data_IF_028242725460
#
_entry.id   IF_028242725460
#
_cell.length_a   1.000
_cell.length_b   1.000
_cell.length_c   1.000
_cell.angle_alpha   90.00
_cell.angle_beta   90.00
_cell.angle_gamma   90.00
#
_symmetry.space_group_name_H-M   'P 1'
#
loop_
_entity.id
_entity.type
_entity.pdbx_description
1 polymer ?
#
# COMPACT_ATOMS: atom_id res chain seq x y z
N UNK A 1 -65.50 -11.30 -17.74
CA UNK A 1 -64.68 -11.99 -18.91
C UNK A 1 -63.60 -11.74 -17.74
N UNK A 2 -62.27 -12.75 -17.50
CA UNK A 2 -61.11 -12.36 -16.70
C UNK A 2 -60.22 -11.73 -17.16
N UNK A 3 -59.55 -10.96 -15.75
CA UNK A 3 -58.78 -9.82 -15.71
C UNK A 3 -57.31 -10.63 -16.19
N UNK A 4 -56.83 -10.04 -16.98
CA UNK A 4 -54.63 -10.10 -16.98
C UNK A 4 -53.85 -8.76 -17.18
N UNK A 5 -53.79 -8.30 -16.27
CA UNK A 5 -52.71 -6.99 -15.71
C UNK A 5 -51.37 -7.67 -16.57
N UNK A 6 -51.16 -7.24 -17.59
CA UNK A 6 -49.35 -7.33 -17.83
C UNK A 6 -48.50 -6.35 -16.70
N UNK A 7 -47.68 -6.89 -15.51
CA UNK A 7 -46.99 -6.59 -14.78
C UNK A 7 -45.62 -6.91 -15.75
N UNK A 8 -44.92 -5.86 -16.50
CA UNK A 8 -44.09 -5.45 -16.69
C UNK A 8 -42.80 -5.24 -15.54
N UNK A 9 -42.27 -6.67 -15.59
CA UNK A 9 -41.24 -6.66 -14.00
C UNK A 9 -39.38 -5.81 -14.96
N UNK A 10 -39.35 -5.05 -14.52
CA UNK A 10 -37.92 -4.04 -14.71
C UNK A 10 -36.81 -4.55 -13.76
N UNK A 11 -36.20 -5.59 -14.43
CA UNK A 11 -35.17 -6.21 -13.71
C UNK A 11 -33.79 -5.04 -14.01
N UNK A 12 -33.85 -4.04 -12.81
CA UNK A 12 -32.28 -3.72 -12.98
C UNK A 12 -31.26 -4.48 -13.32
N UNK A 13 -30.22 -4.42 -14.22
CA UNK A 13 -29.33 -5.43 -13.76
C UNK A 13 -28.23 -4.55 -13.33
N UNK A 14 -28.19 -5.16 -11.67
CA UNK A 14 -26.75 -4.50 -11.20
C UNK A 14 -25.84 -4.68 -11.54
N UNK A 15 -24.98 -4.36 -12.06
CA UNK A 15 -23.59 -4.08 -12.69
C UNK A 15 -23.33 -4.33 -11.52
N UNK A 16 -22.59 -5.57 -10.45
CA UNK A 16 -21.84 -6.25 -9.82
C UNK A 16 -20.29 -5.71 -10.30
N UNK A 17 -20.03 -4.74 -10.36
CA UNK A 17 -18.48 -4.99 -10.80
C UNK A 17 -17.81 -5.11 -9.38
N UNK A 18 -16.96 -6.06 -9.34
CA UNK A 18 -16.17 -6.24 -8.45
C UNK A 18 -15.90 -4.79 -8.09
N UNK A 19 -15.80 -4.58 -6.58
CA UNK A 19 -14.93 -3.35 -6.06
C UNK A 19 -13.63 -4.43 -5.62
N UNK A 20 -12.80 -4.46 -6.43
CA UNK A 20 -11.40 -4.32 -6.11
C UNK A 20 -11.49 -3.43 -4.85
N UNK A 21 -11.49 -4.13 -4.23
CA UNK A 21 -11.19 -3.76 -2.70
C UNK A 21 -9.83 -2.96 -2.26
N UNK A 22 -9.70 -2.08 -2.73
CA UNK A 22 -8.61 -1.32 -2.32
C UNK A 22 -8.45 -0.88 -1.12
N UNK A 23 -7.47 -1.46 -0.38
CA UNK A 23 -7.37 -0.93 0.90
C UNK A 23 -7.55 0.31 1.19
N UNK A 24 -7.66 0.97 2.62
CA UNK A 24 -7.97 2.16 2.93
C UNK A 24 -7.17 3.03 3.26
N UNK A 25 -6.16 3.91 2.91
CA UNK A 25 -5.09 4.84 3.17
C UNK A 25 -4.20 4.37 4.50
N UNK A 26 -5.64 4.05 5.67
CA UNK A 26 -4.85 3.87 6.67
C UNK A 26 -3.96 2.25 6.71
N UNK A 27 -4.46 1.39 6.05
CA UNK A 27 -4.07 0.28 6.15
C UNK A 27 -2.83 -0.35 5.05
N UNK A 28 -3.03 0.40 3.78
CA UNK A 28 -1.79 0.31 2.79
C UNK A 28 -0.83 1.16 3.67
N UNK A 29 -0.90 2.12 4.86
CA UNK A 29 0.26 2.87 5.03
C UNK A 29 0.63 1.75 6.34
N UNK A 30 0.17 1.34 6.99
CA UNK A 30 0.13 0.25 8.08
C UNK A 30 1.18 -0.71 7.23
N UNK A 31 1.04 -1.48 5.86
CA UNK A 31 1.55 -2.50 5.51
C UNK A 31 3.03 -1.71 4.82
N UNK A 32 3.06 -0.68 4.31
CA UNK A 32 4.54 -0.24 3.93
C UNK A 32 5.10 0.38 5.12
N UNK A 33 4.72 1.23 6.59
CA UNK A 33 5.92 0.90 7.65
C UNK A 33 6.17 -0.28 8.03
N UNK A 34 5.24 -1.68 7.88
CA UNK A 34 5.26 -2.64 8.80
C UNK A 34 6.53 -3.45 7.75
N UNK A 35 6.33 -3.23 6.32
CA UNK A 35 7.15 -3.41 5.34
C UNK A 35 8.72 -3.10 5.92
N UNK A 36 9.36 -1.68 5.87
CA UNK A 36 10.18 -1.17 6.60
C UNK A 36 10.65 -1.84 7.05
N UNK A 37 9.81 -1.46 8.69
CA UNK A 37 10.11 -1.90 10.27
C UNK A 37 10.42 -3.35 10.67
N UNK A 38 9.77 -4.71 9.54
CA UNK A 38 10.19 -5.70 9.32
C UNK A 38 11.11 -6.07 8.64
N UNK A 39 11.95 -5.57 7.55
CA UNK A 39 13.32 -5.87 7.17
C UNK A 39 14.64 -5.48 8.11
N UNK A 40 15.10 -6.65 8.00
CA UNK A 40 16.70 -7.00 8.94
C UNK A 40 17.82 -5.53 7.61
N UNK A 41 17.21 -5.41 6.46
CA UNK A 41 17.95 -4.62 5.37
C UNK A 41 17.90 -3.09 5.73
N UNK A 42 16.88 -2.79 6.44
CA UNK A 42 16.18 -1.15 6.78
C UNK A 42 17.11 -1.43 8.12
N UNK A 43 16.95 -2.41 9.22
CA UNK A 43 17.73 -2.37 10.30
C UNK A 43 19.45 -2.37 10.39
N UNK A 44 20.07 -2.90 9.46
CA UNK A 44 21.17 -3.01 9.04
C UNK A 44 21.56 -1.39 8.47
N UNK A 45 21.00 -1.16 7.67
CA UNK A 45 20.98 0.47 6.78
C UNK A 45 21.23 1.39 7.96
N UNK A 46 20.35 1.35 8.84
CA UNK A 46 19.88 2.23 10.16
C UNK A 46 21.19 2.28 11.36
N UNK A 47 22.51 1.35 10.97
CA UNK A 47 23.27 0.83 11.95
C UNK A 47 22.63 0.13 13.25
N UNK A 48 21.17 -0.40 12.92
CA UNK A 48 20.09 -1.20 14.37
C UNK A 48 20.17 0.17 15.01
N UNK A 49 20.83 1.38 14.61
CA UNK A 49 19.77 2.67 15.36
C UNK A 49 18.54 2.63 15.49
N UNK A 50 17.92 3.21 16.99
CA UNK A 50 16.23 3.54 17.68
C UNK A 50 16.00 4.52 16.19
N UNK A 51 14.42 3.52 15.39
CA UNK A 51 13.82 4.73 14.61
C UNK A 51 13.06 5.98 15.77
N UNK A 52 13.07 7.32 14.97
CA UNK A 52 12.23 8.31 15.65
C UNK A 52 11.24 8.48 15.05
N UNK A 53 11.00 8.41 13.83
CA UNK A 53 10.56 8.66 12.34
C UNK A 53 10.23 7.61 11.13
N UNK A 54 9.15 7.45 10.54
CA UNK A 54 8.88 6.77 9.51
C UNK A 54 7.81 7.82 9.11
N UNK A 55 8.51 8.46 7.62
CA UNK A 55 7.37 9.59 6.98
C UNK A 55 7.50 9.04 5.55
N UNK A 56 6.16 9.18 4.79
CA UNK A 56 6.04 9.22 3.43
C UNK A 56 6.24 10.85 2.72
N UNK A 57 7.38 11.29 2.09
CA UNK A 57 8.26 12.31 1.33
C UNK A 57 7.57 12.25 0.20
N UNK A 58 7.08 11.73 -0.64
CA UNK A 58 6.40 11.30 -1.73
C UNK A 58 6.45 10.47 -3.00
N UNK A 59 6.24 10.21 -4.19
CA UNK A 59 6.72 9.41 -4.70
C UNK A 59 7.76 9.36 -5.88
N UNK A 60 8.54 8.31 -6.27
CA UNK A 60 9.33 8.52 -7.31
C UNK A 60 8.95 8.51 -8.70
N UNK A 61 9.16 8.65 -9.83
CA UNK A 61 8.82 8.58 -11.21
C UNK A 61 8.25 7.49 -11.48
N UNK A 62 8.73 6.28 -10.81
CA UNK A 62 8.51 4.97 -11.35
C UNK A 62 7.10 4.29 -10.38
N UNK A 63 6.63 5.57 -9.60
CA UNK A 63 5.25 4.88 -8.73
C UNK A 63 5.69 4.44 -7.94
N UNK A 64 7.31 4.33 -7.49
CA UNK A 64 7.53 3.46 -6.00
C UNK A 64 7.37 5.06 -5.18
N UNK A 65 6.73 4.40 -3.75
CA UNK A 65 6.67 5.24 -2.41
C UNK A 65 7.93 5.94 -2.21
N UNK A 66 8.37 6.85 -2.07
CA UNK A 66 9.30 7.45 -1.10
C UNK A 66 9.13 7.47 0.17
N UNK A 67 10.36 7.21 1.08
CA UNK A 67 9.62 7.08 2.54
C UNK A 67 11.20 7.10 3.32
N UNK A 68 10.84 8.31 4.13
CA UNK A 68 12.15 8.82 5.13
C UNK A 68 11.77 7.90 6.11
N UNK A 69 13.09 7.15 6.68
CA UNK A 69 12.80 6.43 8.24
C UNK A 69 14.14 7.56 9.08
N UNK A 70 14.01 8.11 9.47
CA UNK A 70 14.70 9.14 10.45
C UNK A 70 15.02 8.60 11.57
N UNK A 71 16.18 8.25 12.23
CA UNK A 71 17.26 8.08 13.58
C UNK A 71 17.87 9.53 14.31
N UNK A 72 18.35 9.24 15.32
CA UNK A 72 19.20 10.01 16.21
C UNK A 72 20.26 10.77 14.63
N UNK A 73 20.71 9.77 14.34
CA UNK A 73 22.25 10.02 13.43
C UNK A 73 22.04 10.40 12.34
N UNK A 74 20.92 9.99 11.47
CA UNK A 74 21.02 9.83 10.16
C UNK A 74 19.24 9.86 9.77
N UNK A 75 18.79 10.06 8.34
CA UNK A 75 17.95 9.79 8.37
C UNK A 75 17.74 9.35 6.58
N UNK A 76 17.13 8.20 6.56
CA UNK A 76 17.38 7.01 5.30
C UNK A 76 16.49 7.08 4.43
N UNK A 77 16.80 7.01 3.62
CA UNK A 77 15.78 7.36 2.02
C UNK A 77 15.14 5.40 1.60
N UNK A 78 14.03 5.49 1.47
CA UNK A 78 13.88 3.67 1.02
C UNK A 78 12.79 4.30 -0.06
N UNK A 79 12.30 3.03 -0.77
CA UNK A 79 11.81 3.22 -1.93
C UNK A 79 10.98 1.95 -1.47
N UNK A 80 9.48 1.92 -1.86
CA UNK A 80 8.16 0.82 -1.81
C UNK A 80 7.80 0.78 -3.28
N UNK A 81 7.94 0.07 -3.75
CA UNK A 81 7.65 -0.50 -4.82
C UNK A 81 6.32 -1.79 -4.60
N UNK A 82 5.49 -1.55 -5.09
CA UNK A 82 4.13 -2.04 -5.05
C UNK A 82 4.29 -3.41 -5.64
N UNK A 83 4.02 -4.57 -5.40
CA UNK A 83 3.70 -5.89 -5.86
C UNK A 83 1.76 -6.03 -5.56
N UNK A 84 1.46 -6.20 -6.68
CA UNK A 84 0.06 -6.36 -6.63
C UNK A 84 -0.49 -8.04 -6.59
N UNK A 85 -1.29 -8.38 -5.59
CA UNK A 85 -1.59 -9.99 -5.95
C UNK A 85 -2.45 -10.61 -7.12
N UNK A 86 -1.69 -11.58 -7.25
CA UNK A 86 -2.37 -12.64 -8.37
C UNK A 86 -3.85 -12.80 -7.68
N UNK A 87 -4.86 -11.93 -8.00
CA UNK A 87 -6.29 -12.03 -7.51
C UNK A 87 -6.68 -11.22 -6.70
N UNK A 88 -7.51 -11.82 -5.66
CA UNK A 88 -7.85 -11.00 -4.69
C UNK A 88 -7.18 -10.85 -3.29
N UNK A 89 -6.90 -9.60 -3.23
CA UNK A 89 -5.60 -9.68 -1.84
C UNK A 89 -5.35 -8.14 -1.99
N UNK A 90 -4.55 -7.78 -0.99
CA UNK A 90 -4.23 -6.74 -0.97
C UNK A 90 -2.19 -6.40 -1.26
N UNK A 91 -2.03 -5.15 -1.95
CA UNK A 91 -0.88 -4.88 -2.15
C UNK A 91 0.09 -5.05 -1.33
N UNK A 92 1.34 -5.85 -1.68
CA UNK A 92 2.66 -5.57 -0.96
C UNK A 92 3.66 -5.11 -1.68
N UNK A 93 4.44 -5.15 -0.87
CA UNK A 93 5.96 -3.81 -1.42
C UNK A 93 6.98 -4.94 -1.40
N UNK A 94 7.75 -4.52 -1.76
CA UNK A 94 8.74 -4.98 -1.84
C UNK A 94 9.80 -3.67 -1.94
N UNK A 95 11.19 -3.29 -0.89
CA UNK A 95 11.53 -2.38 -0.57
C UNK A 95 12.83 -2.35 -1.39
N UNK A 96 13.50 -1.21 -1.86
CA UNK A 96 14.52 -0.49 -2.70
C UNK A 96 15.13 0.50 -1.32
N UNK A 97 16.73 -0.01 -1.53
CA UNK A 97 17.36 1.34 -0.12
C UNK A 97 18.51 1.21 -1.55
N UNK A 98 18.93 2.75 -2.05
CA UNK A 98 20.08 3.10 -2.68
C UNK A 98 20.95 3.28 -1.72
N UNK A 99 21.02 3.53 -0.37
CA UNK A 99 22.47 3.71 0.45
C UNK A 99 22.10 2.98 2.28
N UNK A 100 23.08 3.68 2.99
CA UNK A 100 23.26 3.72 4.25
C UNK A 100 23.63 4.61 5.29
N UNK A 101 23.49 5.25 6.12
CA UNK A 101 23.65 5.88 7.52
C UNK A 101 25.10 5.28 7.81
N UNK A 102 25.97 6.26 7.25
CA UNK A 102 27.45 6.29 7.90
C UNK A 102 27.97 6.15 9.34
#
# INVERSE_FOLDING_TARGET
MKSISKAVILFPALLATPAAAALSGYYDSAERIGTILGSGAVADAVRQAPIGAISNTGTRKDGASEWQVRTQECDLLVYLIPVLPDGPGKTTYKLDIPGKCE
#
